data_IF_065844884026
#
_entry.id   IF_065844884026
#
_cell.length_a   1.000
_cell.length_b   1.000
_cell.length_c   1.000
_cell.angle_alpha   90.00
_cell.angle_beta   90.00
_cell.angle_gamma   90.00
#
_symmetry.space_group_name_H-M   'P 1'
#
loop_
_entity.id
_entity.type
_entity.pdbx_description
1 polymer ?
#
# COMPACT_ATOMS: atom_id res chain seq x y z
N UNK A 1 4.61 21.18 12.60
CA UNK A 1 5.19 21.01 10.50
C UNK A 1 4.16 20.56 9.65
N UNK A 2 3.17 20.59 8.98
CA UNK A 2 2.00 20.44 8.56
C UNK A 2 1.91 20.57 7.21
N UNK A 3 1.46 19.42 6.27
CA UNK A 3 1.09 19.66 4.81
C UNK A 3 2.58 19.95 4.09
N UNK A 4 3.47 18.98 4.60
CA UNK A 4 4.84 19.37 3.83
C UNK A 4 5.77 18.11 3.52
N UNK A 5 6.47 18.65 2.30
CA UNK A 5 7.05 17.51 1.99
C UNK A 5 8.58 17.91 1.83
N UNK A 6 9.15 17.40 2.59
CA UNK A 6 10.56 17.05 2.97
C UNK A 6 11.93 16.20 2.23
N UNK A 7 12.17 16.85 1.51
CA UNK A 7 13.11 16.70 -0.17
C UNK A 7 14.64 15.90 0.91
N UNK A 8 14.94 14.85 0.29
CA UNK A 8 16.08 14.20 0.62
C UNK A 8 16.16 13.03 1.09
N UNK A 9 16.66 11.97 1.53
CA UNK A 9 17.11 10.66 2.47
C UNK A 9 16.10 10.81 3.24
N UNK A 10 15.02 10.08 3.18
CA UNK A 10 13.81 9.65 4.46
C UNK A 10 14.62 9.36 5.74
N UNK A 11 15.85 8.39 5.56
CA UNK A 11 16.97 8.36 7.07
C UNK A 11 17.08 9.73 7.83
N UNK A 12 17.50 10.58 7.24
CA UNK A 12 17.90 11.62 7.37
C UNK A 12 16.55 12.79 7.72
N UNK A 13 15.85 12.63 6.72
CA UNK A 13 14.46 14.30 6.89
C UNK A 13 13.61 13.32 7.99
N UNK A 14 13.02 12.83 8.53
CA UNK A 14 12.36 12.03 9.45
C UNK A 14 13.51 11.95 10.59
N UNK A 15 14.30 12.90 10.66
CA UNK A 15 14.78 13.15 12.20
C UNK A 15 14.13 14.60 12.58
N UNK A 16 14.17 15.44 11.31
CA UNK A 16 13.43 17.30 11.39
C UNK A 16 12.11 16.78 12.21
N UNK A 17 11.45 15.74 11.74
CA UNK A 17 10.11 15.16 12.63
C UNK A 17 10.16 15.99 13.66
N UNK A 18 8.98 16.86 14.16
CA UNK A 18 8.74 17.50 15.39
C UNK A 18 7.32 17.48 15.91
N UNK A 19 5.93 17.06 14.87
CA UNK A 19 5.09 16.52 15.45
C UNK A 19 5.25 14.87 15.66
N UNK A 20 3.91 14.39 16.11
CA UNK A 20 3.69 12.84 15.93
C UNK A 20 2.51 12.52 15.55
N UNK A 21 2.79 11.63 14.15
CA UNK A 21 1.59 11.33 13.12
C UNK A 21 0.97 10.47 13.84
N UNK A 22 -0.58 10.00 13.15
CA UNK A 22 -1.49 9.12 13.87
C UNK A 22 -1.12 7.97 13.43
N UNK A 23 -0.71 8.18 11.90
CA UNK A 23 -0.53 6.72 11.23
C UNK A 23 0.69 6.53 10.03
N UNK A 24 1.63 6.04 9.60
CA UNK A 24 1.91 6.10 8.39
C UNK A 24 1.31 4.97 7.00
N UNK A 25 1.29 5.48 6.36
CA UNK A 25 0.80 4.47 4.71
C UNK A 25 1.50 4.99 3.75
N UNK A 26 1.91 3.89 3.28
CA UNK A 26 3.08 3.91 2.60
C UNK A 26 3.87 2.68 1.40
N UNK A 27 4.23 2.64 0.46
CA UNK A 27 4.75 1.81 -0.17
C UNK A 27 6.39 1.73 -0.90
N UNK A 28 7.30 1.55 -0.32
CA UNK A 28 9.16 1.56 -0.26
C UNK A 28 9.47 1.33 -1.99
N UNK A 29 10.30 1.90 -2.39
CA UNK A 29 10.96 1.49 -3.26
C UNK A 29 11.03 -0.31 -3.27
N UNK A 30 10.62 -1.18 -4.31
CA UNK A 30 10.89 -2.84 -4.05
C UNK A 30 12.13 -3.31 -4.53
N UNK A 31 12.32 -3.87 -3.98
CA UNK A 31 14.31 -5.02 -4.30
C UNK A 31 14.46 -5.14 -5.13
N UNK A 32 15.26 -4.47 -6.24
CA UNK A 32 16.10 -5.12 -7.35
C UNK A 32 14.68 -4.59 -8.79
N UNK A 33 13.79 -3.50 -8.35
CA UNK A 33 13.20 -3.53 -9.22
C UNK A 33 13.42 -2.02 -10.13
N UNK A 34 13.47 -1.17 -9.59
CA UNK A 34 14.14 0.58 -10.68
C UNK A 34 15.45 0.33 -9.55
N UNK A 35 16.08 1.71 -10.95
CA UNK A 35 17.10 2.24 -10.31
C UNK A 35 16.01 3.88 -10.96
N UNK A 36 16.01 4.41 -10.26
CA UNK A 36 15.71 6.01 -10.04
C UNK A 36 16.76 7.07 -10.61
N UNK A 37 18.04 6.46 -11.11
CA UNK A 37 19.42 7.32 -11.46
C UNK A 37 19.71 8.16 -10.20
N UNK A 38 19.71 7.54 -8.99
CA UNK A 38 20.24 7.74 -8.11
C UNK A 38 21.31 8.02 -7.13
N UNK A 39 22.03 8.60 -6.55
CA UNK A 39 23.35 8.14 -5.94
C UNK A 39 22.91 6.99 -4.84
N UNK A 40 24.33 6.68 -4.40
CA UNK A 40 24.36 5.56 -3.48
C UNK A 40 23.54 5.71 -2.33
N UNK A 41 22.72 6.99 -2.26
CA UNK A 41 21.24 6.97 -1.13
C UNK A 41 20.16 6.47 -1.28
N UNK A 42 19.88 5.81 -2.75
CA UNK A 42 18.74 5.25 -3.26
C UNK A 42 18.44 3.85 -2.56
N UNK A 43 17.29 3.42 -1.67
CA UNK A 43 17.03 2.40 -1.00
C UNK A 43 16.04 1.60 -2.22
N UNK A 44 16.10 0.02 -2.47
CA UNK A 44 16.26 -0.75 -3.04
C UNK A 44 17.21 -1.34 -4.19
N UNK A 45 18.36 -0.69 -4.31
CA UNK A 45 19.92 -1.10 -5.06
C UNK A 45 20.41 -1.99 -4.14
N UNK A 46 20.31 -2.65 -3.05
CA UNK A 46 21.28 -3.03 -2.23
C UNK A 46 21.57 -4.54 -3.04
N UNK A 47 22.83 -5.41 -2.64
CA UNK A 47 23.18 -6.11 -3.12
C UNK A 47 22.56 -7.58 -2.72
N UNK A 48 21.98 -7.38 -1.64
CA UNK A 48 21.23 -8.90 -0.73
C UNK A 48 19.81 -8.32 -0.43
N UNK A 49 19.20 -9.51 -0.46
CA UNK A 49 17.35 -9.23 -0.36
C UNK A 49 17.49 -8.75 1.45
N UNK A 50 18.45 -9.74 2.02
CA UNK A 50 19.08 -8.99 3.55
C UNK A 50 19.72 -7.58 3.69
N UNK A 51 20.36 -7.32 3.01
CA UNK A 51 20.83 -5.99 3.02
C UNK A 51 19.77 -4.72 3.13
N UNK A 52 18.97 -5.13 2.23
CA UNK A 52 17.51 -4.17 1.73
C UNK A 52 16.55 -4.67 3.31
N UNK A 53 16.34 -5.73 3.73
CA UNK A 53 15.99 -5.54 5.19
C UNK A 53 16.42 -5.15 5.94
N UNK A 54 17.39 -4.85 6.16
CA UNK A 54 18.12 -4.04 7.58
C UNK A 54 17.96 -2.55 6.86
N UNK A 55 18.18 -1.94 6.22
CA UNK A 55 17.61 -0.99 5.84
C UNK A 55 16.52 -0.25 5.93
N UNK A 56 15.49 -1.14 5.29
CA UNK A 56 13.96 -0.91 5.64
C UNK A 56 13.40 -0.91 7.05
N UNK A 57 14.66 -1.72 7.98
CA UNK A 57 14.24 -1.57 9.39
C UNK A 57 14.37 -0.43 9.86
N UNK A 58 15.86 0.41 9.68
CA UNK A 58 15.94 1.55 10.08
C UNK A 58 15.21 2.63 9.53
N UNK A 59 14.72 2.28 8.62
CA UNK A 59 13.84 3.59 8.16
C UNK A 59 12.69 3.49 8.98
N UNK A 60 11.95 2.23 9.07
CA UNK A 60 10.64 2.38 10.05
C UNK A 60 11.11 2.12 11.40
N UNK A 61 12.15 2.05 11.74
CA UNK A 61 12.19 2.11 13.09
C UNK A 61 11.73 3.83 13.76
N UNK A 62 12.56 4.56 12.02
CA UNK A 62 12.47 6.54 12.34
C UNK A 62 11.14 6.82 12.44
N UNK A 63 10.52 5.93 11.66
CA UNK A 63 8.89 5.40 11.06
C UNK A 63 8.42 5.82 12.61
N UNK A 64 8.43 4.80 13.42
CA UNK A 64 8.14 4.01 14.92
C UNK A 64 8.16 5.20 15.90
N UNK A 65 9.27 6.29 15.78
CA UNK A 65 9.65 7.12 16.33
C UNK A 65 8.46 8.58 16.01
N UNK A 66 8.21 9.02 14.81
CA UNK A 66 7.84 9.37 14.54
C UNK A 66 6.39 9.59 14.93
N UNK A 67 5.51 8.40 15.02
CA UNK A 67 4.48 7.45 15.25
C UNK A 67 3.87 7.86 16.63
N UNK A 68 2.40 8.50 16.95
CA UNK A 68 2.20 8.40 18.76
C UNK A 68 2.03 6.97 18.53
N UNK A 69 1.49 6.92 20.45
CA UNK A 69 1.78 5.67 20.75
C UNK A 69 1.09 4.95 20.39
N UNK A 70 -0.30 4.96 20.14
CA UNK A 70 -1.26 4.08 19.45
C UNK A 70 -1.29 4.33 17.89
N UNK A 71 -0.19 4.78 17.47
CA UNK A 71 -0.16 5.01 15.90
C UNK A 71 -0.08 3.59 15.01
N UNK A 72 0.09 3.31 14.38
CA UNK A 72 0.09 2.63 12.93
C UNK A 72 0.42 2.22 11.59
N UNK A 73 1.30 1.53 11.34
CA UNK A 73 1.97 1.64 10.02
C UNK A 73 0.89 0.43 8.89
N UNK A 74 0.55 1.35 7.73
CA UNK A 74 -0.10 0.36 6.70
C UNK A 74 1.04 -0.01 5.32
N UNK A 75 1.79 -0.83 5.36
CA UNK A 75 3.04 -0.95 4.43
C UNK A 75 2.59 -1.65 3.21
N UNK A 76 2.61 -0.92 2.11
CA UNK A 76 2.48 -1.77 0.78
C UNK A 76 3.67 -2.50 0.40
N UNK A 77 3.77 -3.65 -0.44
CA UNK A 77 4.63 -4.20 -0.87
C UNK A 77 4.85 -5.43 -1.10
N UNK A 78 5.19 -5.31 -2.60
CA UNK A 78 5.19 -6.64 -3.71
C UNK A 78 6.84 -7.23 -3.71
N UNK A 79 6.67 -8.57 -4.11
CA UNK A 79 7.42 -9.44 -3.96
C UNK A 79 7.88 -9.68 -5.45
N UNK A 80 9.24 -9.98 -6.08
CA UNK A 80 10.18 -10.28 -7.60
C UNK A 80 10.82 -11.59 -7.22
N UNK A 81 10.49 -11.83 -8.28
CA UNK A 81 11.58 -13.18 -8.46
C UNK A 81 12.91 -12.95 -8.56
N UNK A 82 13.81 -14.06 -7.80
CA UNK A 82 15.08 -14.15 -8.26
C UNK A 82 15.40 -14.44 -9.76
N UNK A 83 16.25 -13.67 -10.31
CA UNK A 83 16.99 -14.01 -11.79
C UNK A 83 18.01 -14.09 -12.14
N UNK A 84 19.18 -14.88 -12.14
CA UNK A 84 20.09 -14.73 -11.98
C UNK A 84 21.10 -14.99 -13.32
N UNK A 85 21.17 -14.33 -14.39
CA UNK A 85 21.80 -14.33 -15.54
C UNK A 85 23.53 -13.67 -15.62
N UNK A 86 24.44 -15.01 -16.14
CA UNK A 86 25.84 -15.17 -16.41
C UNK A 86 26.46 -14.25 -16.69
N UNK A 87 25.81 -13.99 -18.49
CA UNK A 87 26.01 -13.24 -19.57
C UNK A 87 25.56 -11.62 -19.73
N UNK A 88 25.14 -10.92 -18.48
CA UNK A 88 24.63 -9.36 -18.26
C UNK A 88 23.92 -9.31 -19.89
N UNK A 89 23.10 -10.10 -20.68
CA UNK A 89 21.70 -10.12 -21.52
C UNK A 89 20.55 -9.36 -20.87
N UNK A 90 20.53 -8.55 -20.96
CA UNK A 90 18.90 -7.84 -20.95
C UNK A 90 18.08 -8.74 -22.40
N UNK A 91 16.91 -9.02 -22.02
CA UNK A 91 16.41 -9.16 -22.94
C UNK A 91 15.77 -7.68 -23.46
N UNK A 92 15.96 -7.27 -24.71
CA UNK A 92 15.40 -5.83 -25.09
C UNK A 92 13.82 -6.37 -25.05
N UNK A 93 13.30 -5.59 -23.80
CA UNK A 93 11.67 -5.56 -23.89
C UNK A 93 11.48 -4.56 -24.85
N UNK A 94 10.90 -4.89 -25.66
CA UNK A 94 11.04 -3.99 -27.41
C UNK A 94 9.24 -3.70 -26.73
N UNK A 95 8.91 -2.31 -25.74
CA UNK A 95 8.22 -1.97 -26.02
C UNK A 95 7.99 -0.62 -27.14
N UNK A 96 7.35 -1.47 -28.23
CA UNK A 96 6.92 -0.57 -29.50
C UNK A 96 6.54 0.63 -28.86
N UNK A 97 6.47 1.41 -29.13
CA UNK A 97 6.07 3.22 -29.26
C UNK A 97 6.44 4.29 -28.15
N UNK A 98 6.93 4.81 -28.39
CA UNK A 98 7.00 6.32 -27.69
C UNK A 98 6.73 6.55 -26.12
N UNK A 99 8.10 6.69 -25.41
CA UNK A 99 8.82 7.30 -24.82
C UNK A 99 10.58 7.04 -25.10
N UNK A 100 11.18 8.09 -25.80
CA UNK A 100 12.35 7.49 -25.59
C UNK A 100 13.47 8.06 -24.44
N UNK A 101 12.60 9.44 -23.31
CA UNK A 101 13.84 10.01 -22.57
C UNK A 101 14.40 9.27 -21.34
N UNK A 102 13.75 7.97 -20.87
CA UNK A 102 13.79 7.94 -19.74
C UNK A 102 14.19 6.21 -19.41
N UNK A 103 16.01 6.53 -19.32
CA UNK A 103 16.67 5.13 -18.93
C UNK A 103 16.02 3.76 -18.03
N UNK A 104 14.76 3.43 -18.35
CA UNK A 104 14.52 1.73 -17.22
C UNK A 104 15.95 0.75 -17.47
N UNK A 105 16.88 1.33 -16.54
CA UNK A 105 17.45 0.11 -16.48
C UNK A 105 17.00 -0.46 -15.29
N UNK A 106 16.53 -2.21 -15.24
CA UNK A 106 16.53 -2.72 -14.13
C UNK A 106 18.20 -3.14 -13.64
N UNK A 107 18.03 -2.82 -12.74
CA UNK A 107 19.39 -3.51 -11.95
C UNK A 107 19.97 -4.61 -11.98
N UNK A 108 21.09 -4.56 -12.70
CA UNK A 108 21.43 -5.96 -13.46
C UNK A 108 22.15 -6.51 -11.91
N UNK A 109 21.87 -7.59 -11.32
CA UNK A 109 22.59 -8.17 -10.18
C UNK A 109 23.41 -9.16 -11.51
N UNK A 110 25.24 -8.90 -10.83
CA UNK A 110 25.72 -9.40 -11.55
C UNK A 110 26.55 -11.03 -10.24
N UNK A 111 25.75 -10.59 -9.46
CA UNK A 111 26.52 -11.64 -8.70
C UNK A 111 25.59 -12.33 -8.14
N UNK A 112 25.67 -13.97 -7.72
CA UNK A 112 24.38 -14.89 -7.38
C UNK A 112 24.54 -14.53 -5.79
N UNK A 113 23.40 -14.76 -6.26
CA UNK A 113 22.99 -14.72 -4.47
C UNK A 113 23.39 -16.04 -3.86
N UNK A 114 23.48 -16.14 -2.85
CA UNK A 114 24.17 -17.63 -1.36
C UNK A 114 22.72 -17.57 -1.21
N UNK A 115 22.39 -18.96 -1.45
CA UNK A 115 21.07 -19.40 -0.89
C UNK A 115 19.58 -19.67 -1.75
N UNK A 116 19.76 -18.30 -2.94
CA UNK A 116 18.79 -18.38 -3.95
C UNK A 116 18.97 -19.14 -4.93
N UNK A 117 18.24 -19.70 -5.70
CA UNK A 117 18.33 -20.45 -7.03
C UNK A 117 17.06 -19.66 -8.03
N UNK A 118 17.48 -19.79 -8.70
CA UNK A 118 16.94 -19.06 -10.69
C UNK A 118 15.48 -19.72 -10.39
N UNK A 119 14.33 -18.33 -10.19
CA UNK A 119 13.19 -18.43 -10.50
C UNK A 119 12.62 -18.58 -8.88
N UNK A 120 13.68 -18.79 -7.92
CA UNK A 120 12.72 -18.43 -6.56
C UNK A 120 12.12 -17.46 -6.30
N UNK A 121 10.88 -17.22 -6.11
CA UNK A 121 10.14 -16.41 -5.36
C UNK A 121 10.88 -15.76 -4.02
N UNK A 122 11.76 -14.45 -4.12
CA UNK A 122 12.33 -14.33 -3.15
C UNK A 122 11.99 -14.06 -1.95
N UNK A 123 10.73 -13.49 -1.13
CA UNK A 123 9.88 -13.76 -0.46
C UNK A 123 9.68 -12.19 0.68
N UNK A 124 10.40 -11.05 -0.28
CA UNK A 124 10.49 -9.77 0.50
C UNK A 124 9.32 -9.15 1.50
N UNK A 125 8.06 -9.09 1.15
CA UNK A 125 7.03 -9.15 2.07
C UNK A 125 7.15 -9.72 3.36
N UNK A 126 6.96 -10.84 3.46
CA UNK A 126 7.79 -11.44 4.17
C UNK A 126 8.84 -11.50 5.07
N UNK A 127 9.78 -11.28 4.48
CA UNK A 127 10.81 -10.95 5.27
C UNK A 127 11.12 -9.85 5.90
N UNK A 128 9.79 -8.53 5.16
CA UNK A 128 10.32 -7.28 6.15
C UNK A 128 8.98 -7.40 7.09
N UNK A 129 8.32 -8.21 7.06
CA UNK A 129 7.20 -7.99 7.61
C UNK A 129 7.46 -9.02 9.39
N UNK A 130 8.33 -9.78 9.30
CA UNK A 130 8.74 -10.76 10.26
C UNK A 130 9.95 -9.54 10.91
N UNK A 131 10.43 -9.23 9.65
CA UNK A 131 12.06 -8.41 10.63
C UNK A 131 11.24 -7.11 11.48
N UNK A 132 10.64 -6.37 10.96
CA UNK A 132 9.83 -5.08 11.45
C UNK A 132 8.93 -5.80 12.81
N UNK A 133 8.35 -6.91 12.68
CA UNK A 133 7.67 -7.50 14.04
C UNK A 133 9.13 -8.31 15.20
N UNK A 134 10.21 -8.54 14.39
CA UNK A 134 11.45 -9.06 15.56
C UNK A 134 12.03 -7.58 15.96
N UNK A 135 11.56 -6.66 15.33
CA UNK A 135 11.98 -5.55 15.92
C UNK A 135 11.40 -4.70 17.03
N UNK A 136 10.30 -5.02 17.28
CA UNK A 136 9.33 -4.66 18.03
C UNK A 136 7.51 -4.41 17.79
N UNK A 137 7.46 -3.93 16.41
CA UNK A 137 6.54 -3.79 16.24
C UNK A 137 5.19 -4.91 16.33
N UNK A 138 3.79 -4.62 16.10
CA UNK A 138 2.89 -5.55 16.61
C UNK A 138 2.39 -5.62 15.33
N UNK A 139 2.92 -6.57 14.50
CA UNK A 139 2.39 -7.11 13.24
C UNK A 139 0.76 -7.70 13.11
N UNK A 140 -0.15 -7.04 12.76
CA UNK A 140 -1.39 -7.02 12.71
C UNK A 140 -2.29 -7.97 12.48
N UNK A 141 -2.17 -7.71 10.75
CA UNK A 141 -2.62 -8.35 9.60
C UNK A 141 -1.95 -8.35 8.27
N UNK A 142 -2.24 -9.20 7.39
CA UNK A 142 -2.27 -9.12 6.24
C UNK A 142 -3.07 -8.90 5.02
N UNK A 143 -3.17 -7.88 4.32
CA UNK A 143 -4.18 -6.98 3.17
C UNK A 143 -3.81 -7.77 1.92
N UNK A 144 -4.63 -8.60 1.56
CA UNK A 144 -4.57 -8.88 -0.11
C UNK A 144 -4.93 -7.81 -0.93
N UNK A 145 -3.98 -6.89 -1.57
CA UNK A 145 -4.02 -6.27 -2.10
C UNK A 145 -4.50 -7.34 -3.97
N UNK A 146 -5.81 -7.34 -4.16
CA UNK A 146 -6.50 -8.35 -5.63
C UNK A 146 -5.96 -7.00 -6.70
N UNK A 147 -5.68 -7.29 -7.14
CA UNK A 147 -5.45 -6.61 -9.01
C UNK A 147 -5.99 -6.86 -9.78
N UNK A 148 -7.38 -6.80 -10.36
CA UNK A 148 -8.30 -7.25 -11.30
C UNK A 148 -7.72 -7.62 -12.70
N UNK A 149 -6.95 -6.62 -13.00
CA UNK A 149 -6.16 -6.09 -14.32
C UNK A 149 -4.46 -6.50 -14.22
N UNK A 150 -4.36 -7.26 -13.89
CA UNK A 150 -2.76 -7.49 -13.51
C UNK A 150 -1.89 -7.30 -14.79
N UNK A 151 -0.80 -6.75 -14.94
CA UNK A 151 0.22 -6.82 -15.85
C UNK A 151 0.16 -8.38 -16.62
N UNK A 152 0.27 -8.80 -17.97
CA UNK A 152 0.19 -9.80 -18.44
C UNK A 152 1.73 -10.22 -18.23
N UNK A 153 1.74 -11.50 -18.12
CA UNK A 153 3.13 -12.27 -18.05
C UNK A 153 3.31 -13.52 -18.62
N UNK A 154 4.30 -13.53 -19.23
CA UNK A 154 4.57 -14.76 -20.17
C UNK A 154 5.23 -15.81 -19.80
N UNK A 155 4.83 -16.09 -18.12
CA UNK A 155 5.38 -17.64 -17.87
C UNK A 155 4.34 -18.52 -17.96
N UNK A 156 4.85 -19.65 -18.13
CA UNK A 156 4.25 -20.73 -18.43
C UNK A 156 4.51 -22.39 -17.45
N UNK A 157 5.44 -21.39 -16.30
CA UNK A 157 5.44 -22.68 -15.11
C UNK A 157 5.11 -22.31 -13.65
N UNK A 158 4.46 -20.95 -13.64
CA UNK A 158 3.49 -20.79 -12.85
C UNK A 158 2.57 -19.73 -12.92
N UNK A 159 1.37 -19.54 -11.88
CA UNK A 159 0.17 -18.17 -12.44
C UNK A 159 0.53 -17.17 -12.20
N UNK A 160 -0.07 -16.31 -13.11
CA UNK A 160 0.05 -14.58 -13.20
C UNK A 160 0.28 -14.14 -11.65
N UNK A 161 0.93 -13.23 -11.65
CA UNK A 161 0.95 -12.84 -10.45
C UNK A 161 -0.15 -11.25 -10.35
N UNK A 162 -1.10 -11.51 -9.48
CA UNK A 162 -2.45 -10.82 -9.32
C UNK A 162 -2.48 -10.12 -7.82
N UNK A 163 -1.34 -10.07 -7.30
CA UNK A 163 -1.59 -9.22 -6.19
C UNK A 163 -0.23 -8.67 -5.37
N UNK A 164 -0.89 -8.11 -4.67
CA UNK A 164 0.31 -7.39 -3.39
C UNK A 164 0.33 -7.35 -1.94
N UNK A 165 0.73 -7.16 -1.15
CA UNK A 165 0.32 -7.03 0.68
C UNK A 165 0.40 -5.77 0.66
N UNK A 166 -0.52 -6.00 1.82
CA UNK A 166 -0.73 -4.18 2.84
C UNK A 166 -0.52 -5.48 3.62
N UNK A 167 0.53 -4.68 4.97
CA UNK A 167 0.87 -5.11 6.45
C UNK A 167 0.36 -4.06 7.18
N UNK A 168 -0.93 -4.45 7.91
CA UNK A 168 -1.48 -3.39 9.35
C UNK A 168 0.04 -3.95 10.30
N UNK A 169 0.49 -2.82 10.65
CA UNK A 169 1.36 -2.96 11.52
C UNK A 169 1.60 -1.76 13.01
N UNK A 170 1.43 -2.07 14.02
CA UNK A 170 1.40 -1.34 15.07
C UNK A 170 2.31 -0.69 16.39
N UNK A 171 2.45 0.06 16.21
CA UNK A 171 3.80 0.57 17.52
C UNK A 171 3.09 -0.10 18.73
N UNK A 172 2.44 -0.41 19.54
CA UNK A 172 1.89 -1.12 20.90
C UNK A 172 0.63 -1.94 20.53
N UNK A 173 0.31 -2.48 21.74
CA UNK A 173 -0.84 -3.39 21.48
C UNK A 173 -2.00 -2.71 21.31
N UNK A 174 -2.28 -1.88 22.31
CA UNK A 174 -4.08 -0.99 21.86
C UNK A 174 -3.01 0.64 21.26
N UNK A 175 -3.61 0.05 20.32
CA UNK A 175 -3.54 1.16 18.37
C UNK A 175 -4.87 1.59 18.33
N UNK A 176 -5.11 2.80 17.73
CA UNK A 176 -6.11 3.91 17.16
C UNK A 176 -6.49 2.75 15.64
N UNK A 177 -7.93 2.46 15.94
CA UNK A 177 -8.54 1.61 14.54
C UNK A 177 -9.43 1.72 14.36
N UNK A 178 -10.38 2.38 13.64
CA UNK A 178 -12.38 2.88 13.39
C UNK A 178 -12.02 1.54 12.59
N UNK A 179 -13.01 0.87 12.59
CA UNK A 179 -13.35 -0.25 11.85
C UNK A 179 -15.20 0.14 11.61
N UNK A 180 -15.64 1.19 12.07
CA UNK A 180 -16.81 1.96 12.10
C UNK A 180 -16.57 2.61 10.13
N UNK A 181 -15.60 3.08 10.07
CA UNK A 181 -15.32 3.99 9.18
C UNK A 181 -15.21 3.10 7.58
N UNK A 182 -15.02 1.56 7.78
CA UNK A 182 -14.84 1.14 6.61
C UNK A 182 -15.06 -0.29 6.32
N UNK A 183 -16.48 -0.30 6.89
CA UNK A 183 -17.38 -1.26 6.85
C UNK A 183 -18.18 -1.35 5.73
N UNK A 184 -18.46 -2.98 5.30
CA UNK A 184 -19.24 -3.10 3.77
C UNK A 184 -20.61 -3.24 3.94
N UNK A 185 -21.18 -3.36 2.75
CA UNK A 185 -22.68 -3.44 3.15
C UNK A 185 -22.35 -5.27 3.18
N UNK A 186 -23.29 -5.69 4.21
CA UNK A 186 -23.95 -6.77 4.73
C UNK A 186 -24.26 -7.30 3.58
N UNK A 187 -24.54 -8.80 3.01
CA UNK A 187 -25.24 -9.37 2.37
C UNK A 187 -27.02 -9.46 2.93
N UNK A 188 -27.71 -9.41 2.59
CA UNK A 188 -29.45 -9.55 3.03
C UNK A 188 -29.35 -10.92 2.85
N UNK A 189 -29.67 -11.74 3.53
CA UNK A 189 -29.68 -13.05 3.59
C UNK A 189 -31.40 -12.79 3.87
N UNK A 190 -31.83 -11.95 3.72
CA UNK A 190 -33.92 -11.89 3.92
C UNK A 190 -34.22 -12.81 5.43
N UNK A 191 -35.14 -12.60 5.90
CA UNK A 191 -35.78 -13.43 6.84
C UNK A 191 -35.84 -14.96 7.10
N UNK A 192 -34.61 -15.76 6.42
CA UNK A 192 -35.06 -16.82 6.83
C UNK A 192 -34.59 -17.79 7.81
N UNK A 193 -35.93 -18.20 8.58
CA UNK A 193 -36.23 -18.85 9.81
C UNK A 193 -35.14 -20.08 9.52
N UNK A 194 -34.04 -19.98 10.41
CA UNK A 194 -33.03 -20.86 10.51
C UNK A 194 -33.51 -21.78 11.51
N UNK A 195 -34.50 -21.67 12.35
CA UNK A 195 -34.89 -22.76 13.60
C UNK A 195 -35.49 -24.25 12.94
N UNK A 196 -35.09 -24.64 11.64
CA UNK A 196 -35.67 -25.66 11.21
C UNK A 196 -34.11 -26.33 10.57
N UNK A 197 -33.15 -25.92 10.69
CA UNK A 197 -31.83 -25.92 9.82
C UNK A 197 -31.83 -27.31 10.29
N UNK A 198 -31.44 -28.59 9.63
CA UNK A 198 -30.53 -29.61 9.13
C UNK A 198 -29.22 -29.84 10.73
N UNK A 199 -29.14 -29.10 11.48
CA UNK A 199 -28.04 -28.69 12.35
C UNK A 199 -28.65 -28.99 14.12
N UNK A 200 -29.79 -28.89 13.78
CA UNK A 200 -30.31 -29.31 15.33
C UNK A 200 -30.08 -31.01 15.48
N UNK A 201 -28.42 -31.47 15.82
CA UNK A 201 -28.35 -32.53 15.92
C UNK A 201 -28.95 -32.63 17.53
N UNK A 202 -30.20 -32.98 18.41
CA UNK A 202 -30.28 -33.20 19.39
C UNK A 202 -29.49 -34.28 20.10
N UNK A 203 -28.97 -33.60 21.25
CA UNK A 203 -27.57 -34.31 22.10
C UNK A 203 -25.90 -34.00 21.50
N UNK A 204 -25.46 -33.02 20.77
CA UNK A 204 -24.20 -32.55 21.26
C UNK A 204 -23.94 -30.85 22.48
N UNK A 205 -25.09 -30.94 23.00
CA UNK A 205 -25.07 -29.73 23.57
C UNK A 205 -24.72 -28.24 23.16
N UNK A 206 -24.15 -27.92 22.06
CA UNK A 206 -24.19 -26.56 21.02
C UNK A 206 -25.71 -26.21 21.20
N UNK A 207 -25.65 -24.90 22.10
CA UNK A 207 -26.40 -23.88 22.42
C UNK A 207 -26.74 -23.48 20.83
N UNK A 208 -28.04 -23.27 20.37
CA UNK A 208 -27.89 -22.40 19.13
C UNK A 208 -27.51 -21.11 19.72
N UNK A 209 -26.72 -20.99 18.14
CA UNK A 209 -26.02 -19.37 18.39
C UNK A 209 -27.43 -18.46 17.87
N UNK A 210 -28.23 -17.83 19.06
CA UNK A 210 -28.68 -16.35 19.63
C UNK A 210 -28.59 -15.40 18.55
N UNK A 211 -27.16 -15.13 18.27
CA UNK A 211 -26.47 -14.39 17.38
C UNK A 211 -26.90 -13.79 15.55
N UNK A 212 -27.68 -15.54 15.18
CA UNK A 212 -27.79 -15.44 14.05
C UNK A 212 -28.96 -15.16 13.04
N UNK A 213 -30.21 -14.48 14.16
CA UNK A 213 -31.43 -13.95 13.66
C UNK A 213 -31.48 -12.67 13.49
N UNK A 214 -30.37 -11.62 13.62
CA UNK A 214 -30.27 -10.02 13.80
C UNK A 214 -29.56 -10.13 12.09
N UNK A 215 -30.24 -9.53 11.30
CA UNK A 215 -29.71 -8.93 10.46
C UNK A 215 -29.18 -7.43 10.08
N UNK A 216 -27.90 -7.79 9.99
CA UNK A 216 -26.70 -6.08 10.43
C UNK A 216 -26.66 -5.73 8.72
N UNK A 217 -26.91 -4.47 8.44
CA UNK A 217 -26.83 -3.71 7.30
C UNK A 217 -25.55 -3.52 6.73
N UNK A 218 -24.30 -3.54 7.62
CA UNK A 218 -22.94 -3.48 7.63
C UNK A 218 -22.30 -4.63 8.26
N UNK A 219 -20.95 -5.13 7.52
CA UNK A 219 -19.87 -6.18 7.92
C UNK A 219 -18.88 -5.59 8.25
N UNK A 220 -17.60 -6.03 8.87
CA UNK A 220 -16.07 -5.85 9.18
C UNK A 220 -15.92 -5.81 7.71
N UNK A 221 -15.00 -5.00 7.21
CA UNK A 221 -13.95 -5.06 5.99
C UNK A 221 -13.55 -6.34 5.84
N UNK A 222 -13.37 -7.19 4.88
CA UNK A 222 -12.39 -8.24 4.67
C UNK A 222 -11.02 -7.81 4.52
N UNK A 223 -10.63 -9.48 4.30
CA UNK A 223 -9.21 -8.76 4.00
C UNK A 223 -8.31 -8.68 2.81
N UNK A 224 -9.31 -9.07 2.13
CA UNK A 224 -9.13 -8.85 0.12
C UNK A 224 -9.45 -8.05 -0.44
N UNK A 225 -8.96 -7.42 -0.98
CA UNK A 225 -9.44 -6.17 -1.48
C UNK A 225 -9.08 -6.13 -2.80
N UNK A 226 -10.10 -5.95 -3.96
CA UNK A 226 -9.89 -6.12 -5.39
C UNK A 226 -9.79 -4.09 -5.94
N UNK A 227 -8.78 -4.15 -6.48
CA UNK A 227 -8.72 -2.61 -6.55
C UNK A 227 -8.01 -2.20 -8.25
N UNK A 228 -8.50 -1.76 -9.33
CA UNK A 228 -8.00 -1.72 -10.20
C UNK A 228 -7.02 -0.50 -10.19
N UNK A 229 -6.01 -1.25 -11.18
CA UNK A 229 -4.35 -0.17 -10.98
C UNK A 229 -5.24 0.61 -12.30
N UNK A 230 -4.76 2.07 -11.98
CA UNK A 230 -5.37 2.73 -13.40
C UNK A 230 -3.94 3.80 -13.50
N UNK A 231 -3.63 3.59 -14.71
CA UNK A 231 -2.10 4.53 -15.84
C UNK A 231 -2.30 5.60 -15.04
N UNK A 232 -1.59 6.11 -14.61
CA UNK A 232 -1.09 7.62 -14.30
C UNK A 232 -0.15 7.82 -15.21
N UNK A 233 -1.06 9.33 -15.79
CA UNK A 233 -0.92 10.07 -17.11
C UNK A 233 0.78 11.06 -16.33
N UNK A 234 1.10 11.16 -15.49
CA UNK A 234 2.64 11.66 -14.94
C UNK A 234 3.84 11.19 -15.02
N UNK A 235 4.82 11.47 -15.08
CA UNK A 235 6.38 10.95 -15.23
C UNK A 235 6.66 9.90 -14.04
N UNK A 236 5.40 9.73 -13.30
CA UNK A 236 5.91 8.93 -11.91
C UNK A 236 5.75 7.15 -12.32
N UNK A 237 6.40 6.22 -11.95
CA UNK A 237 5.79 4.46 -12.65
C UNK A 237 5.49 3.60 -11.61
N UNK A 238 5.45 4.27 -10.36
CA UNK A 238 5.23 3.18 -9.52
C UNK A 238 4.10 3.74 -8.52
N UNK A 239 2.95 3.80 -8.56
CA UNK A 239 1.27 4.77 -7.70
C UNK A 239 0.46 3.43 -7.13
N UNK A 240 1.15 3.42 -6.06
CA UNK A 240 -0.55 3.02 -5.89
C UNK A 240 -1.71 3.53 -5.63
N UNK A 241 -3.19 3.40 -6.19
CA UNK A 241 -4.43 3.96 -6.58
C UNK A 241 -4.50 4.52 -5.18
N UNK A 242 -5.46 5.79 -5.62
CA UNK A 242 -5.62 6.41 -4.10
C UNK A 242 -6.95 5.34 -3.17
N UNK A 243 -7.84 4.85 -4.43
CA UNK A 243 -8.74 3.71 -3.51
C UNK A 243 -8.40 2.95 -2.79
N UNK A 244 -7.20 2.31 -3.11
CA UNK A 244 -6.34 1.41 -2.61
C UNK A 244 -6.30 1.97 -0.60
N UNK A 245 -5.77 2.76 -0.64
CA UNK A 245 -5.33 3.46 1.09
C UNK A 245 -6.12 4.54 1.39
N UNK A 246 -6.96 4.90 0.68
CA UNK A 246 -8.25 5.17 1.31
C UNK A 246 -9.06 4.65 2.88
N UNK A 247 -9.49 3.44 2.71
CA UNK A 247 -9.93 2.42 3.84
C UNK A 247 -8.83 2.46 4.92
N UNK A 248 -7.09 2.89 4.62
CA UNK A 248 -6.47 2.78 5.74
C UNK A 248 -6.09 3.99 6.28
N UNK A 249 -6.55 4.96 5.29
CA UNK A 249 -6.33 6.30 6.02
C UNK A 249 -7.83 6.50 6.58
N UNK A 250 -8.40 6.24 6.52
CA UNK A 250 -9.87 6.38 7.36
C UNK A 250 -10.16 5.32 8.65
N UNK A 251 -9.34 3.76 8.61
CA UNK A 251 -9.36 3.48 9.66
C UNK A 251 -8.28 3.81 10.54
N UNK A 252 -6.94 4.24 10.15
CA UNK A 252 -5.69 4.71 10.90
C UNK A 252 -5.91 5.99 11.36
N UNK A 253 -6.80 6.73 11.37
CA UNK A 253 -7.17 8.03 11.84
C UNK A 253 -7.86 8.79 11.66
N UNK A 254 -8.02 9.90 12.34
CA UNK A 254 -9.41 10.90 12.38
C UNK A 254 -9.15 12.06 11.91
N UNK A 255 -10.11 12.63 11.27
CA UNK A 255 -10.12 14.43 10.79
C UNK A 255 -8.89 15.18 11.57
N UNK A 256 -8.01 15.44 10.79
CA UNK A 256 -6.94 17.18 11.61
C UNK A 256 -5.77 15.78 12.47
N UNK A 257 -5.95 14.30 12.08
CA UNK A 257 -4.62 13.61 12.27
C UNK A 257 -3.41 14.04 11.35
N UNK A 258 -1.92 13.53 11.45
CA UNK A 258 -1.28 13.91 10.69
C UNK A 258 -0.94 12.60 9.49
N UNK A 259 -1.07 12.19 8.74
CA UNK A 259 -0.65 11.01 7.89
C UNK A 259 0.83 11.03 7.72
N UNK A 260 1.81 10.41 7.77
CA UNK A 260 3.27 10.14 7.51
C UNK A 260 3.11 9.16 6.30
N UNK A 261 4.18 9.47 4.93
CA UNK A 261 4.66 8.99 4.01
C UNK A 261 6.35 9.38 4.06
N UNK A 262 7.10 7.88 4.26
CA UNK A 262 8.88 8.47 4.06
C UNK A 262 8.98 8.46 2.91
N UNK A 263 8.20 7.64 1.51
CA UNK A 263 8.12 7.44 0.20
C UNK A 263 7.33 8.12 -0.43
N UNK A 264 7.11 9.46 -0.48
CA UNK A 264 5.75 9.94 -0.89
C UNK A 264 5.87 10.20 -2.40
N UNK A 265 6.34 9.82 -3.31
CA UNK A 265 6.88 9.64 -4.78
C UNK A 265 5.50 10.71 -5.45
N UNK A 266 4.78 10.23 -5.94
CA UNK A 266 4.45 11.09 -6.67
C UNK A 266 2.81 11.51 -5.68
N UNK A 267 2.82 11.90 -4.60
CA UNK A 267 1.97 12.84 -3.46
C UNK A 267 0.78 11.84 -3.40
N UNK A 268 0.52 10.41 -3.88
CA UNK A 268 -0.73 9.73 -3.42
C UNK A 268 -1.10 9.88 -1.87
N UNK A 269 -0.72 9.68 -1.08
CA UNK A 269 -0.85 9.30 0.72
C UNK A 269 -1.45 11.13 0.36
N UNK A 270 -0.21 12.08 -0.14
CA UNK A 270 -0.76 13.47 0.50
C UNK A 270 -2.29 14.37 0.02
N UNK A 271 -2.85 13.39 -1.59
CA UNK A 271 -3.76 13.49 -1.89
C UNK A 271 -4.88 12.94 -1.16
N UNK A 272 -5.00 11.58 -0.39
CA UNK A 272 -5.61 10.81 -0.02
C UNK A 272 -5.88 11.67 1.59
N UNK A 273 -4.94 12.26 2.30
CA UNK A 273 -4.82 12.78 3.28
C UNK A 273 -5.68 13.89 3.17
N UNK A 274 -5.60 14.88 2.29
CA UNK A 274 -6.27 16.40 2.25
C UNK A 274 -7.86 15.66 1.92
N UNK A 275 -8.22 14.96 0.74
CA UNK A 275 -9.53 14.37 0.18
C UNK A 275 -10.51 14.36 1.85
N UNK A 276 -9.60 13.76 2.85
CA UNK A 276 -10.74 13.23 4.11
C UNK A 276 -10.14 14.20 4.99
N UNK A 277 -9.65 15.29 4.81
CA UNK A 277 -9.77 16.21 6.04
C UNK A 277 -8.89 16.05 7.13
N UNK A 278 -7.08 15.41 6.56
CA UNK A 278 -6.39 14.79 7.38
C UNK A 278 -4.98 15.36 6.98
N UNK A 279 -4.14 16.28 7.84
CA UNK A 279 -3.01 16.80 6.96
C UNK A 279 -1.79 15.71 7.17
N UNK A 280 -0.43 15.78 6.35
CA UNK A 280 0.26 15.18 5.64
C UNK A 280 1.67 15.48 6.11
N UNK A 281 2.66 14.79 6.29
CA UNK A 281 4.01 14.91 6.09
C UNK A 281 4.55 13.82 5.14
N UNK A 282 5.68 13.88 4.38
CA UNK A 282 6.06 13.00 3.21
C UNK A 282 7.68 13.18 3.19
N UNK A 283 8.97 12.34 3.39
CA UNK A 283 10.21 12.43 2.38
C UNK A 283 9.50 12.10 0.85
N UNK A 284 10.38 12.89 0.39
CA UNK A 284 10.66 12.37 -1.20
C UNK A 284 12.10 12.67 -1.59
N UNK A 285 13.13 11.80 -2.32
CA UNK A 285 14.15 12.04 -2.93
C UNK A 285 14.36 12.87 -3.52
N UNK A 286 13.71 13.26 -4.63
CA UNK A 286 13.81 14.26 -5.59
C UNK A 286 13.01 14.99 -5.69
N UNK A 287 13.43 16.12 -5.61
CA UNK A 287 12.85 17.48 -5.75
C UNK A 287 11.92 18.03 -6.59
N UNK A 288 12.37 17.46 -7.74
CA UNK A 288 11.40 17.70 -9.28
C UNK A 288 10.12 16.87 -9.29
N UNK A 289 9.66 16.34 -8.37
CA UNK A 289 8.42 15.08 -8.24
C UNK A 289 7.60 16.73 -7.28
N UNK A 290 8.30 17.77 -6.66
CA UNK A 290 7.49 18.94 -5.61
C UNK A 290 6.17 19.50 -6.32
N UNK A 291 6.48 19.74 -7.87
CA UNK A 291 5.92 20.38 -8.67
C UNK A 291 4.21 19.21 -8.80
N UNK A 292 4.98 18.05 -9.13
CA UNK A 292 4.31 17.13 -9.48
C UNK A 292 2.96 16.94 -8.37
N UNK A 293 3.39 17.12 -7.10
CA UNK A 293 2.79 16.22 -6.05
C UNK A 293 1.62 17.71 -5.73
N UNK A 294 2.52 18.98 -5.62
CA UNK A 294 1.68 20.28 -5.38
C UNK A 294 0.53 20.35 -6.21
N UNK A 295 0.35 19.99 -7.63
CA UNK A 295 -0.74 19.59 -8.37
C UNK A 295 -1.28 18.99 -8.64
N UNK A 296 -1.14 17.46 -8.08
CA UNK A 296 -2.00 16.39 -7.53
C UNK A 296 -2.82 16.51 -6.68
N UNK A 297 -2.65 17.42 -5.65
CA UNK A 297 -3.18 17.39 -4.40
C UNK A 297 -4.60 18.67 -5.11
N UNK A 298 -3.77 19.60 -5.81
CA UNK A 298 -4.98 20.79 -6.02
C UNK A 298 -5.94 19.96 -6.83
N UNK A 299 -5.58 19.27 -7.75
CA UNK A 299 -6.43 18.57 -9.02
C UNK A 299 -7.04 17.32 -8.83
N UNK A 300 -6.89 17.04 -7.28
CA UNK A 300 -7.79 15.76 -7.34
C UNK A 300 -9.03 15.58 -6.74
N UNK A 301 -10.07 15.60 -7.10
CA UNK A 301 -11.28 15.10 -6.88
C UNK A 301 -11.97 14.08 -6.40
N UNK A 302 -12.30 13.86 -5.19
CA UNK A 302 -12.86 13.22 -4.37
C UNK A 302 -14.02 12.21 -5.32
N UNK A 303 -13.52 10.77 -5.52
CA UNK A 303 -14.90 9.87 -6.16
C UNK A 303 -16.37 10.45 -5.85
N UNK A 304 -16.61 10.53 -4.43
CA UNK A 304 -17.87 10.84 -3.86
C UNK A 304 -18.28 12.19 -4.14
N UNK A 305 -17.78 12.94 -4.88
CA UNK A 305 -18.23 14.71 -5.19
C UNK A 305 -18.47 14.35 -6.69
N UNK A 306 -17.80 13.20 -7.36
CA UNK A 306 -18.54 13.46 -8.82
C UNK A 306 -20.00 13.06 -8.96
N UNK A 307 -20.60 12.26 -8.06
CA UNK A 307 -21.78 11.53 -8.54
C UNK A 307 -22.77 13.11 -7.69
N UNK A 308 -22.57 14.28 -7.93
CA UNK A 308 -23.49 15.36 -7.15
C UNK A 308 -23.16 16.40 -8.11
N UNK A 309 -22.78 16.55 -8.75
CA UNK A 309 -23.11 17.26 -10.46
C UNK A 309 -24.54 16.99 -10.79
N UNK A 310 -25.58 18.03 -10.71
CA UNK A 310 -26.89 17.95 -10.97
C UNK A 310 -26.80 17.69 -12.62
N UNK A 311 -27.65 16.51 -13.17
CA UNK A 311 -27.76 16.22 -14.65
C UNK A 311 -28.55 17.22 -14.92
N UNK A 312 -27.94 17.79 -16.09
CA UNK A 312 -28.13 18.85 -16.55
C UNK A 312 -29.16 17.85 -17.52
N UNK A 313 -30.39 18.84 -17.44
CA UNK A 313 -31.08 17.82 -18.35
C UNK A 313 -31.48 18.45 -19.93
N UNK A 314 -30.23 18.37 -20.66
CA UNK A 314 -29.88 18.56 -21.96
C UNK A 314 -31.88 19.09 -22.42
N UNK A 315 -33.18 19.03 -22.00
CA UNK A 315 -34.16 19.33 -22.06
C UNK A 315 -34.14 20.91 -21.54
N UNK A 316 -33.80 21.66 -21.49
CA UNK A 316 -33.53 22.81 -21.04
C UNK A 316 -32.75 23.71 -21.90
N UNK A 317 -32.68 23.41 -22.79
CA UNK A 317 -31.73 23.84 -24.30
C UNK A 317 -32.74 23.95 -25.21
N UNK A 318 -33.57 23.94 -25.31
CA UNK A 318 -34.57 24.30 -26.68
C UNK A 318 -35.57 25.68 -26.36
#
# INVERSE_FOLDING_TARGET
MRDTILFGDCRETLKEFDEKARMCVTSPPYYGLRDYGGEDSQIGMEQTPEEYIDEMVKVFRLVRDCLTDDGTLWLNIGDSYYNYRKDGCIPKQTFSNSRQDLPITTPRRSNKLQGYKDKDLIGIPWMLAFALRSDGWYLRQDIIWHKPNPMPESVRDRCTKSHEYIFLLSKNKNYYYDNEAIKEPAKDWGTRDRTNGKYHNEGTGLQPHSGLTKSYPTKNKRSVWSVTKKPYKGAHFATFPPELIEPCVKAGSQEGDIILDPFMGSGTTATVAKSLNRDYIGCELHEEYGTLIQKRIRDYVPLNKVSQEPSINILDII
#
